data_IF_968167964319
#
_entry.id   IF_968167964319
#
_cell.length_a   1.000
_cell.length_b   1.000
_cell.length_c   1.000
_cell.angle_alpha   90.00
_cell.angle_beta   90.00
_cell.angle_gamma   90.00
#
_symmetry.space_group_name_H-M   'P 1'
#
loop_
_entity.id
_entity.type
_entity.pdbx_description
1 polymer ?
#
# COMPACT_ATOMS: atom_id res chain seq x y z
N UNK A 1 -54.90 -24.65 -40.07
CA UNK A 1 -53.65 -24.36 -40.57
C UNK A 1 -52.65 -23.66 -39.31
N UNK A 2 -52.15 -24.48 -38.71
CA UNK A 2 -51.36 -23.77 -37.77
C UNK A 2 -50.35 -23.38 -37.51
N UNK A 3 -49.53 -22.29 -37.77
CA UNK A 3 -48.20 -21.77 -37.69
C UNK A 3 -47.82 -22.21 -36.39
N UNK A 4 -47.04 -22.84 -36.63
CA UNK A 4 -46.02 -23.41 -35.10
C UNK A 4 -44.01 -22.60 -35.39
N UNK A 5 -44.20 -21.06 -35.11
CA UNK A 5 -43.18 -20.51 -34.98
C UNK A 5 -42.16 -21.05 -34.05
N UNK A 6 -40.98 -21.91 -34.53
CA UNK A 6 -40.27 -22.17 -33.70
C UNK A 6 -39.30 -21.05 -33.10
N UNK A 7 -39.28 -20.82 -32.16
CA UNK A 7 -38.49 -19.63 -31.26
C UNK A 7 -37.32 -21.09 -30.98
N UNK A 8 -36.00 -20.50 -32.01
CA UNK A 8 -34.82 -21.20 -32.10
C UNK A 8 -34.00 -19.64 -31.24
N UNK A 9 -33.78 -19.15 -30.03
CA UNK A 9 -33.24 -18.96 -28.91
C UNK A 9 -31.55 -19.50 -29.44
N UNK A 10 -30.64 -18.51 -30.20
CA UNK A 10 -29.09 -18.97 -30.43
C UNK A 10 -28.50 -19.04 -29.53
N UNK A 11 -28.14 -20.26 -29.08
CA UNK A 11 -27.40 -20.28 -28.21
C UNK A 11 -25.32 -20.14 -27.94
N UNK A 12 -25.76 -19.39 -29.18
CA UNK A 12 -24.50 -18.77 -29.62
C UNK A 12 -24.34 -17.48 -28.56
N UNK A 13 -25.51 -16.51 -28.53
CA UNK A 13 -25.63 -15.56 -28.28
C UNK A 13 -25.40 -15.46 -26.43
N UNK A 14 -25.56 -16.60 -25.63
CA UNK A 14 -25.37 -16.64 -24.46
C UNK A 14 -23.84 -16.93 -24.23
N UNK A 15 -23.33 -18.12 -25.06
CA UNK A 15 -21.92 -17.90 -24.90
C UNK A 15 -20.95 -16.78 -25.00
N UNK A 16 -21.57 -16.44 -25.82
CA UNK A 16 -20.92 -14.41 -26.34
C UNK A 16 -21.16 -13.36 -25.25
N UNK A 17 -22.11 -13.66 -24.22
CA UNK A 17 -22.54 -12.84 -23.33
C UNK A 17 -21.84 -13.05 -22.35
N UNK A 18 -21.80 -14.88 -21.72
CA UNK A 18 -21.16 -15.34 -20.81
C UNK A 18 -19.48 -15.03 -20.90
N UNK A 19 -18.92 -14.97 -21.21
CA UNK A 19 -17.73 -14.67 -22.45
C UNK A 19 -17.40 -13.34 -21.72
N UNK A 20 -18.13 -12.18 -22.40
CA UNK A 20 -18.03 -10.91 -22.35
C UNK A 20 -18.33 -10.79 -20.88
N UNK A 21 -18.68 -10.93 -19.98
CA UNK A 21 -19.40 -11.07 -18.59
C UNK A 21 -17.52 -11.47 -17.46
N UNK A 22 -16.92 -12.71 -18.06
CA UNK A 22 -16.10 -12.99 -17.41
C UNK A 22 -14.74 -12.24 -17.67
N UNK A 23 -15.05 -11.77 -18.76
CA UNK A 23 -13.89 -10.56 -18.71
C UNK A 23 -14.06 -8.93 -18.39
N UNK A 24 -14.90 -8.92 -17.45
CA UNK A 24 -15.24 -7.92 -16.66
C UNK A 24 -14.59 -8.15 -15.07
N UNK A 25 -14.52 -9.94 -14.83
CA UNK A 25 -14.10 -10.08 -13.69
C UNK A 25 -12.76 -9.82 -13.20
N UNK A 26 -11.80 -9.01 -14.41
CA UNK A 26 -10.34 -9.52 -14.14
C UNK A 26 -10.00 -7.67 -13.60
N UNK A 27 -10.45 -6.86 -13.20
CA UNK A 27 -10.51 -5.66 -12.93
C UNK A 27 -9.66 -5.71 -11.57
N UNK A 28 -7.87 -5.28 -11.63
CA UNK A 28 -7.51 -5.16 -10.45
C UNK A 28 -8.31 -4.01 -9.61
N UNK A 29 -8.35 -4.76 -8.15
CA UNK A 29 -9.04 -4.50 -6.71
C UNK A 29 -7.97 -3.86 -6.25
N UNK A 30 -8.03 -2.68 -5.59
CA UNK A 30 -7.40 -2.70 -4.10
C UNK A 30 -7.67 -3.58 -3.37
N UNK A 31 -6.50 -3.97 -2.20
CA UNK A 31 -6.17 -5.25 -0.88
C UNK A 31 -6.87 -4.21 0.29
N UNK A 32 -7.95 -4.85 1.08
CA UNK A 32 -8.73 -4.25 2.09
C UNK A 32 -7.56 -3.57 2.77
N UNK A 33 -6.38 -3.98 2.99
CA UNK A 33 -5.63 -3.32 3.97
C UNK A 33 -3.88 -2.56 3.32
N UNK A 34 -3.93 -1.97 1.95
CA UNK A 34 -3.19 -1.05 1.56
C UNK A 34 -2.04 -1.41 1.31
N UNK A 35 -1.95 -3.44 0.84
CA UNK A 35 -1.21 -4.05 1.28
C UNK A 35 0.08 -4.27 2.06
N UNK A 36 -0.69 -3.50 3.61
CA UNK A 36 0.20 -3.47 4.79
C UNK A 36 0.43 -4.88 5.07
N UNK A 37 -0.34 -5.75 5.10
CA UNK A 37 -0.43 -6.86 5.77
C UNK A 37 0.60 -7.85 5.37
N UNK A 38 1.74 -7.47 3.95
CA UNK A 38 2.59 -8.32 4.12
C UNK A 38 3.91 -7.59 4.41
N UNK A 39 3.43 -6.42 5.02
CA UNK A 39 4.91 -5.97 5.83
C UNK A 39 4.78 -6.50 7.61
N UNK A 40 3.48 -6.25 7.68
CA UNK A 40 2.93 -6.68 9.16
C UNK A 40 3.70 -7.95 9.53
N UNK A 41 2.90 -8.96 8.60
CA UNK A 41 3.36 -10.72 8.97
C UNK A 41 4.55 -10.59 9.09
N UNK A 42 5.81 -9.83 7.84
CA UNK A 42 6.62 -9.82 8.07
C UNK A 42 8.01 -9.26 9.89
N UNK A 43 7.18 -8.40 10.42
CA UNK A 43 7.57 -7.34 11.81
C UNK A 43 7.56 -9.02 12.37
N UNK A 44 6.04 -9.54 12.47
CA UNK A 44 6.16 -10.19 13.23
C UNK A 44 6.36 -11.53 13.38
N UNK A 45 6.92 -11.99 12.06
CA UNK A 45 7.79 -12.95 12.04
C UNK A 45 9.33 -12.72 12.50
N UNK A 46 9.71 -11.67 12.00
CA UNK A 46 11.32 -11.41 12.18
C UNK A 46 11.49 -10.92 13.48
N UNK A 47 10.31 -10.18 14.21
CA UNK A 47 10.92 -9.18 15.57
C UNK A 47 9.62 -9.40 15.98
N UNK A 48 8.93 -10.45 15.95
CA UNK A 48 7.94 -10.55 17.27
C UNK A 48 6.94 -9.24 18.07
N UNK A 49 7.02 -8.67 16.82
CA UNK A 49 6.65 -7.25 16.74
C UNK A 49 5.43 -6.80 16.18
N UNK A 50 4.29 -5.65 16.77
CA UNK A 50 3.09 -5.24 15.90
C UNK A 50 3.28 -4.05 15.55
N UNK A 51 3.25 -3.88 13.89
CA UNK A 51 2.99 -2.68 13.22
C UNK A 51 1.61 -2.20 13.08
N UNK A 52 1.15 -0.93 13.22
CA UNK A 52 0.05 -0.34 13.35
C UNK A 52 0.18 1.29 12.58
N UNK A 53 -0.73 0.71 11.09
CA UNK A 53 -0.95 2.00 10.19
C UNK A 53 -1.70 2.57 10.68
N UNK A 54 -1.63 4.47 10.83
CA UNK A 54 -2.36 5.41 11.62
C UNK A 54 -3.24 6.11 9.96
N UNK A 55 -4.33 5.49 9.40
CA UNK A 55 -5.37 5.90 8.37
C UNK A 55 -6.57 6.93 9.22
N UNK A 56 -6.64 6.97 10.11
CA UNK A 56 -7.81 7.38 11.20
C UNK A 56 -7.05 8.07 12.05
N UNK A 57 -8.01 9.25 12.89
CA UNK A 57 -8.28 9.55 14.30
C UNK A 57 -7.91 8.53 15.22
N UNK A 58 -9.12 7.81 14.60
CA UNK A 58 -9.14 6.16 16.28
C UNK A 58 -8.02 5.90 16.14
N UNK A 59 -7.39 5.32 15.07
CA UNK A 59 -6.44 4.94 15.23
C UNK A 59 -5.33 5.16 15.43
N UNK A 60 -4.82 6.71 15.59
CA UNK A 60 -3.79 7.58 16.00
C UNK A 60 -4.37 7.34 17.48
N UNK A 61 -5.16 7.95 17.64
CA UNK A 61 -5.43 7.48 19.51
C UNK A 61 -5.24 6.60 19.82
N UNK A 62 -5.48 5.11 19.41
CA UNK A 62 -4.98 3.58 20.01
C UNK A 62 -3.92 3.58 19.96
N UNK A 63 -2.68 4.05 18.64
CA UNK A 63 -1.41 4.29 18.62
C UNK A 63 -0.95 4.73 19.85
N UNK A 64 -1.66 5.84 20.15
CA UNK A 64 -0.97 7.13 21.08
C UNK A 64 -1.09 6.57 22.84
N UNK A 65 -2.50 5.66 23.09
CA UNK A 65 -3.03 4.99 24.08
C UNK A 65 -1.48 4.06 24.59
N UNK A 66 -1.46 3.15 23.14
CA UNK A 66 -0.23 2.24 23.20
C UNK A 66 0.99 2.50 23.83
N UNK A 67 1.30 3.64 23.25
CA UNK A 67 2.26 4.51 23.55
C UNK A 67 2.78 5.00 24.99
N UNK A 68 1.73 5.71 25.53
CA UNK A 68 1.96 5.59 26.70
C UNK A 68 1.49 4.85 27.69
N UNK A 69 1.13 3.63 27.56
CA UNK A 69 1.18 2.72 28.47
C UNK A 69 2.59 1.61 28.39
N UNK A 70 3.50 1.62 27.33
CA UNK A 70 4.65 1.56 27.28
C UNK A 70 5.53 2.20 28.40
N UNK A 71 5.20 3.78 27.97
CA UNK A 71 6.29 4.86 28.59
C UNK A 71 6.06 4.32 30.38
N UNK A 72 4.75 3.58 30.94
CA UNK A 72 4.67 3.83 31.88
C UNK A 72 5.17 3.68 33.24
N UNK A 73 6.18 2.41 32.25
CA UNK A 73 7.06 1.71 33.20
C UNK A 73 8.65 1.73 32.53
N UNK A 74 9.56 1.28 33.27
CA UNK A 74 10.73 1.16 32.84
C UNK A 74 10.60 0.43 31.56
N UNK A 75 11.60 1.00 30.28
CA UNK A 75 11.63 0.60 29.25
C UNK A 75 12.49 -0.79 28.85
N UNK A 76 12.12 -1.67 28.44
CA UNK A 76 12.96 -3.36 28.29
C UNK A 76 13.46 -3.12 26.66
N UNK A 77 14.23 -3.64 26.47
CA UNK A 77 14.98 -3.29 24.44
C UNK A 77 13.64 -3.39 23.64
N UNK A 78 12.96 -4.62 24.48
CA UNK A 78 11.54 -4.77 23.34
C UNK A 78 10.21 -3.99 23.41
N UNK A 79 10.18 -3.10 24.20
CA UNK A 79 9.43 -2.01 24.51
C UNK A 79 9.77 -1.00 23.86
N UNK A 80 11.28 -0.36 23.84
CA UNK A 80 11.64 0.77 23.20
C UNK A 80 11.39 0.30 21.39
N UNK A 81 11.77 -1.38 21.07
CA UNK A 81 11.52 -1.53 19.64
C UNK A 81 10.38 -1.07 19.16
N UNK A 82 9.16 -2.04 20.25
CA UNK A 82 7.74 -1.58 19.80
C UNK A 82 6.84 -0.04 19.86
N UNK A 83 7.94 0.94 20.97
CA UNK A 83 7.59 1.98 20.87
C UNK A 83 8.13 2.80 19.44
N UNK A 84 8.88 2.31 19.01
CA UNK A 84 9.72 2.80 17.82
C UNK A 84 9.06 2.82 16.46
N UNK A 85 8.86 1.06 16.61
CA UNK A 85 7.70 1.05 15.68
C UNK A 85 6.43 1.38 15.68
N UNK A 86 5.86 1.97 16.63
CA UNK A 86 4.49 2.42 16.47
C UNK A 86 4.28 3.75 16.21
N UNK A 87 5.40 4.61 16.73
CA UNK A 87 5.51 6.26 17.12
C UNK A 87 6.70 7.15 15.84
N UNK A 88 7.20 6.03 15.21
CA UNK A 88 7.76 6.36 14.17
C UNK A 88 7.77 7.22 13.01
N UNK A 89 7.39 8.28 12.78
CA UNK A 89 6.78 9.47 11.44
C UNK A 89 7.17 8.73 9.96
N UNK A 90 8.69 8.49 9.97
CA UNK A 90 9.12 8.22 8.87
C UNK A 90 8.45 6.93 8.84
N UNK A 91 8.20 5.74 8.88
CA UNK A 91 7.52 4.63 8.81
C UNK A 91 5.87 4.80 8.74
N UNK A 92 5.34 5.56 8.90
CA UNK A 92 4.14 6.14 8.76
C UNK A 92 3.62 6.46 7.31
N UNK A 93 4.85 7.44 7.28
CA UNK A 93 5.36 7.77 5.27
C UNK A 93 5.37 6.41 4.59
N UNK A 94 6.34 5.67 5.03
CA UNK A 94 6.90 4.53 4.20
C UNK A 94 5.24 4.00 4.10
N UNK A 95 4.78 3.68 4.71
CA UNK A 95 3.27 2.90 5.00
C UNK A 95 2.10 4.03 3.91
N UNK A 96 2.87 4.78 3.88
CA UNK A 96 1.40 5.85 2.60
C UNK A 96 2.28 5.11 1.22
N UNK A 97 3.14 4.75 1.19
CA UNK A 97 4.22 4.62 -0.32
C UNK A 97 3.54 3.44 -0.36
N UNK A 98 3.06 2.64 0.32
CA UNK A 98 2.63 0.63 0.08
C UNK A 98 0.95 1.37 -1.07
N UNK A 99 0.23 2.45 -0.03
CA UNK A 99 -1.00 2.26 -0.65
C UNK A 99 -0.97 2.92 -2.23
N UNK A 100 0.15 4.07 -2.31
CA UNK A 100 -0.07 4.89 -3.64
C UNK A 100 1.42 3.46 -4.72
N UNK A 101 1.58 2.63 -4.15
CA UNK A 101 2.21 1.69 -5.13
C UNK A 101 1.05 0.71 -5.85
N UNK A 102 0.71 0.80 -4.54
CA UNK A 102 -1.30 -0.53 -5.44
C UNK A 102 -1.82 0.08 -5.72
N UNK A 103 -2.09 1.58 -5.51
CA UNK A 103 -2.42 2.47 -6.70
C UNK A 103 -2.30 2.82 -7.86
N UNK A 104 -1.07 2.71 -8.53
CA UNK A 104 -0.29 2.38 -9.15
C UNK A 104 -0.01 0.82 -10.16
N UNK A 105 -0.52 0.21 -9.72
CA UNK A 105 -0.22 -1.50 -10.15
C UNK A 105 -1.85 -1.52 -10.42
N UNK A 106 -2.76 -1.15 -9.50
CA UNK A 106 -4.35 -1.10 -9.71
C UNK A 106 -4.83 -0.56 -11.05
N UNK A 107 -4.05 1.18 -11.15
CA UNK A 107 -4.41 1.92 -12.35
C UNK A 107 -3.44 1.20 -13.44
N UNK A 108 -2.88 0.42 -13.61
CA UNK A 108 -1.85 -0.01 -14.30
C UNK A 108 -2.71 -0.90 -15.48
N UNK A 109 -3.08 -2.06 -14.12
CA UNK A 109 -4.40 -2.97 -14.70
C UNK A 109 -5.93 -2.48 -15.31
N UNK A 110 -6.58 -1.26 -15.42
CA UNK A 110 -7.07 -0.65 -15.79
C UNK A 110 -7.38 -0.40 -17.33
N UNK A 111 -8.64 -0.91 -18.21
CA UNK A 111 -8.61 0.09 -19.24
C UNK A 111 -8.53 1.26 -19.61
N UNK A 112 -7.24 1.61 -20.35
CA UNK A 112 -7.60 2.95 -21.08
C UNK A 112 -9.01 3.48 -21.40
N UNK A 113 -9.27 4.79 -20.81
CA UNK A 113 -10.79 5.36 -21.12
C UNK A 113 -10.57 5.41 -22.92
N UNK A 114 -11.90 5.25 -22.91
CA UNK A 114 -12.56 5.46 -24.29
C UNK A 114 -12.96 7.27 -24.01
N UNK A 115 -12.23 7.65 -25.64
CA UNK A 115 -12.52 9.23 -25.68
C UNK A 115 -14.08 9.04 -26.80
N UNK A 116 -14.54 9.82 -26.74
CA UNK A 116 -15.32 10.70 -26.93
C UNK A 116 -15.43 12.00 -27.43
N UNK A 117 -15.61 12.33 -28.84
CA UNK A 117 -14.97 13.82 -29.48
C UNK A 117 -16.92 14.10 -30.15
N UNK A 118 -16.92 15.03 -29.68
CA UNK A 118 -18.60 16.03 -30.46
C UNK A 118 -17.99 16.95 -30.88
N UNK A 119 -18.03 17.34 -32.10
CA UNK A 119 -17.94 19.09 -33.14
C UNK A 119 -19.19 19.32 -33.78
N UNK A 120 -19.05 20.67 -33.24
CA UNK A 120 -19.78 21.03 -34.51
C UNK A 120 -20.03 22.24 -35.08
N UNK A 121 -19.07 22.62 -36.37
CA UNK A 121 -18.78 23.64 -37.13
C UNK A 121 -19.87 24.27 -37.68
N UNK A 122 -19.96 25.35 -38.05
CA UNK A 122 -20.91 25.82 -39.00
C UNK A 122 -19.65 27.14 -39.70
N UNK A 123 -20.15 26.58 -40.96
CA UNK A 123 -19.48 27.69 -42.04
C UNK A 123 -20.52 28.43 -42.88
N UNK A 124 -20.71 29.41 -42.45
CA UNK A 124 -22.16 30.26 -43.44
C UNK A 124 -23.22 29.55 -43.24
N UNK A 125 -24.30 28.62 -43.71
CA UNK A 125 -25.57 28.32 -43.85
C UNK A 125 -24.94 26.73 -43.27
N UNK A 126 -23.79 26.04 -43.82
CA UNK A 126 -23.99 24.41 -43.45
C UNK A 126 -23.16 24.40 -42.20
N UNK A 127 -23.67 23.38 -41.34
CA UNK A 127 -23.48 23.14 -40.19
C UNK A 127 -22.96 21.61 -40.27
N UNK A 128 -21.80 21.11 -39.96
CA UNK A 128 -21.05 20.27 -40.17
C UNK A 128 -21.25 19.75 -38.63
N UNK A 129 -21.45 18.12 -38.39
CA UNK A 129 -21.48 17.45 -37.27
C UNK A 129 -20.39 16.56 -37.15
N UNK A 130 -19.11 16.33 -36.52
CA UNK A 130 -18.31 15.34 -36.43
C UNK A 130 -18.10 15.09 -35.30
N UNK A 131 -18.06 13.61 -35.36
CA UNK A 131 -18.38 12.95 -34.08
C UNK A 131 -17.12 11.50 -34.38
N UNK A 132 -16.58 11.62 -32.90
CA UNK A 132 -15.18 10.64 -33.08
C UNK A 132 -15.04 9.54 -32.09
N UNK A 133 -15.04 8.68 -31.91
CA UNK A 133 -14.45 7.65 -30.75
C UNK A 133 -12.87 7.27 -30.76
N UNK A 134 -12.67 7.47 -30.21
CA UNK A 134 -11.03 7.27 -29.63
C UNK A 134 -10.47 5.93 -28.98
N UNK A 135 -9.75 5.72 -29.24
CA UNK A 135 -9.48 4.06 -28.13
C UNK A 135 -7.45 4.31 -28.33
N UNK A 136 -7.17 4.44 -27.15
CA UNK A 136 -5.24 4.05 -27.10
C UNK A 136 -5.50 2.23 -27.18
N UNK A 137 -5.33 1.72 -28.20
CA UNK A 137 -5.15 0.13 -28.60
C UNK A 137 -3.43 0.10 -28.68
N UNK A 138 -2.68 0.91 -28.58
CA UNK A 138 -0.95 0.75 -28.61
C UNK A 138 -1.08 0.31 -26.86
N UNK A 139 -1.92 1.22 -25.97
CA UNK A 139 -1.67 0.65 -24.64
C UNK A 139 -2.53 -0.60 -24.02
N UNK A 140 -3.47 -1.20 -24.72
CA UNK A 140 -3.94 -1.78 -24.42
C UNK A 140 -3.59 -3.41 -25.15
N UNK A 141 -3.09 -2.93 -26.00
CA UNK A 141 -2.07 -4.65 -26.11
C UNK A 141 -0.81 -4.42 -25.29
N UNK A 142 -0.05 -3.76 -25.21
CA UNK A 142 1.15 -3.08 -23.81
C UNK A 142 0.62 -3.66 -22.66
N UNK A 143 -0.97 -3.47 -21.93
CA UNK A 143 -1.23 -3.38 -20.49
C UNK A 143 -0.95 -4.84 -20.14
N UNK A 144 -0.86 -5.97 -20.35
CA UNK A 144 -0.16 -7.24 -19.73
C UNK A 144 1.55 -6.81 -19.40
N UNK A 145 1.96 -6.12 -20.05
CA UNK A 145 3.46 -5.91 -19.50
C UNK A 145 3.40 -4.82 -18.82
N UNK A 146 2.92 -3.65 -19.28
CA UNK A 146 2.90 -2.57 -18.05
C UNK A 146 2.55 -3.19 -16.65
N UNK A 147 1.33 -4.23 -16.35
CA UNK A 147 0.51 -4.71 -15.16
C UNK A 147 1.74 -5.38 -14.77
N UNK A 148 2.82 -6.25 -15.45
CA UNK A 148 3.73 -6.88 -14.71
C UNK A 148 4.60 -6.16 -14.03
N UNK A 149 5.56 -5.29 -14.91
CA UNK A 149 6.47 -4.21 -14.63
C UNK A 149 5.31 -3.27 -13.35
N UNK A 150 4.51 -2.64 -13.09
CA UNK A 150 4.21 -2.03 -11.73
C UNK A 150 4.06 -3.33 -10.75
N UNK A 151 3.34 -4.73 -10.93
CA UNK A 151 3.75 -5.46 -10.12
C UNK A 151 5.10 -5.66 -9.49
N UNK A 152 5.74 -5.68 -10.09
CA UNK A 152 7.22 -5.64 -9.60
C UNK A 152 7.60 -4.70 -9.24
N UNK A 153 7.61 -3.53 -9.70
CA UNK A 153 7.63 -2.30 -8.59
C UNK A 153 7.34 -1.93 -7.24
N UNK A 154 5.82 -2.80 -7.14
CA UNK A 154 5.08 -2.87 -6.24
C UNK A 154 5.76 -3.93 -4.86
N UNK A 155 5.94 -4.69 -5.34
CA UNK A 155 6.78 -6.27 -4.78
C UNK A 155 8.04 -5.54 -4.39
N UNK A 156 8.53 -4.46 -4.90
CA UNK A 156 10.15 -4.46 -4.78
C UNK A 156 9.76 -2.97 -3.46
N UNK A 157 8.85 -2.00 -3.40
CA UNK A 157 8.35 -1.39 -2.32
C UNK A 157 8.09 -1.72 -0.97
N UNK A 158 6.83 -2.84 -1.08
CA UNK A 158 6.88 -4.04 0.04
C UNK A 158 8.51 -4.58 0.42
N UNK A 159 9.23 -4.64 0.04
CA UNK A 159 10.59 -5.32 0.24
C UNK A 159 11.31 -3.93 1.20
N UNK A 160 11.03 -3.02 0.11
CA UNK A 160 11.86 -1.63 0.66
C UNK A 160 11.23 -1.38 2.23
N UNK A 161 10.08 -1.36 2.61
CA UNK A 161 9.54 -0.69 3.73
C UNK A 161 9.42 -1.88 4.07
N UNK A 162 9.62 -3.15 4.08
CA UNK A 162 9.92 -4.28 4.97
C UNK A 162 11.30 -4.10 5.71
N UNK A 163 12.09 -3.67 5.11
CA UNK A 163 13.23 -3.35 5.28
C UNK A 163 13.64 -2.28 6.16
N UNK A 164 12.84 -1.21 6.13
CA UNK A 164 12.82 -0.24 6.86
C UNK A 164 12.30 -0.20 8.01
N UNK A 165 11.38 -1.40 8.28
CA UNK A 165 11.20 -2.04 9.60
C UNK A 165 12.15 -2.78 10.31
N UNK A 166 12.68 -3.58 9.68
CA UNK A 166 14.12 -4.02 10.10
C UNK A 166 15.24 -3.33 10.70
N UNK A 167 15.25 -2.23 9.89
CA UNK A 167 16.44 -1.17 10.10
C UNK A 167 16.09 -0.27 11.02
N UNK A 168 15.13 0.14 11.71
CA UNK A 168 14.26 0.73 12.31
C UNK A 168 14.67 -0.07 13.86
N UNK A 169 14.01 -1.42 13.92
CA UNK A 169 14.27 -2.16 14.85
C UNK A 169 15.64 -2.73 15.45
N UNK A 170 16.48 -2.47 14.61
CA UNK A 170 18.20 -2.82 15.17
C UNK A 170 18.55 -1.54 15.18
N UNK A 171 18.43 -0.44 14.52
CA UNK A 171 18.96 0.97 15.51
C UNK A 171 18.39 1.13 16.80
N UNK A 172 17.17 1.23 16.69
CA UNK A 172 16.45 1.02 18.35
C UNK A 172 17.38 0.51 19.09
N UNK A 173 17.18 -1.15 18.74
CA UNK A 173 18.10 -1.93 19.81
C UNK A 173 19.58 -1.35 20.34
N UNK A 174 20.33 -0.68 18.84
CA UNK A 174 21.51 -0.40 19.21
C UNK A 174 21.54 0.96 19.81
N UNK A 175 20.62 1.90 20.01
CA UNK A 175 20.82 3.12 20.54
C UNK A 175 20.23 2.89 21.88
N UNK A 176 19.29 1.90 22.19
CA UNK A 176 18.85 1.58 23.98
C UNK A 176 19.94 0.91 24.47
N UNK A 177 20.90 -0.08 23.93
CA UNK A 177 22.04 -0.63 24.52
C UNK A 177 23.06 0.60 24.72
N UNK A 178 23.48 1.59 23.97
CA UNK A 178 24.43 2.43 23.85
C UNK A 178 24.02 3.38 25.00
N UNK A 179 22.66 4.08 25.25
CA UNK A 179 22.09 4.55 26.35
C UNK A 179 22.49 3.55 27.68
N UNK A 180 22.20 2.66 28.11
CA UNK A 180 22.12 1.50 29.05
C UNK A 180 23.85 2.12 29.75
N UNK A 181 24.50 1.65 28.37
CA UNK A 181 26.05 1.36 28.39
C UNK A 181 26.67 3.11 28.91
N UNK A 182 26.30 4.15 28.27
CA UNK A 182 26.59 5.33 28.77
C UNK A 182 26.12 6.06 30.03
N UNK A 183 25.04 5.56 30.89
CA UNK A 183 24.34 5.60 31.85
C UNK A 183 25.35 4.88 32.92
N UNK A 184 25.60 3.35 32.61
CA UNK A 184 26.43 3.23 33.48
C UNK A 184 27.70 3.61 33.84
N UNK A 185 28.67 4.29 32.38
CA UNK A 185 29.70 5.10 32.42
C UNK A 185 29.88 6.04 33.48
N UNK A 186 28.76 6.62 33.28
CA UNK A 186 28.46 7.68 34.14
C UNK A 186 28.09 7.21 35.87
N UNK A 187 27.57 6.45 36.08
CA UNK A 187 27.88 5.68 37.66
C UNK A 187 28.89 5.49 38.06
N UNK A 188 29.73 4.87 36.88
CA UNK A 188 30.87 4.68 37.31
C UNK A 188 32.26 5.54 37.58
N UNK A 189 32.10 6.51 36.69
CA UNK A 189 32.71 7.74 36.92
C UNK A 189 32.55 8.71 38.03
N UNK A 190 31.21 8.40 38.46
CA UNK A 190 30.73 9.55 39.57
C UNK A 190 31.22 8.38 40.91
N UNK A 191 31.39 7.12 41.16
CA UNK A 191 31.45 6.24 42.10
C UNK A 191 33.62 6.39 42.01
N UNK A 192 34.26 6.84 40.97
CA UNK A 192 36.00 6.68 41.28
C UNK A 192 36.04 8.32 41.86
N UNK A 193 34.79 9.28 41.20
CA UNK A 193 35.44 10.69 41.77
C UNK A 193 35.13 10.63 43.40
N UNK A 194 34.39 10.03 44.01
CA UNK A 194 34.02 9.90 45.46
C UNK A 194 34.60 9.23 46.09
N UNK A 195 35.82 8.10 45.55
CA UNK A 195 36.54 7.80 45.68
C UNK A 195 37.52 8.04 45.93
N UNK A 196 37.99 9.15 45.37
CA UNK A 196 39.26 10.34 45.05
C UNK A 196 39.04 11.04 46.14
N UNK A 197 37.89 11.99 46.26
CA UNK A 197 37.69 12.50 47.27
C UNK A 197 37.79 12.24 48.87
N UNK A 198 37.89 10.88 48.98
CA UNK A 198 37.35 10.49 50.35
C UNK A 198 39.56 9.85 50.89
#
# INVERSE_FOLDING_TARGET
>A
MTIETLNRRPRGTLALSLAALSMLAGCASFSPDGAFGVVERSARQHLDKDLKWARSDTERSAIAQRVDALLARPLTVDDAVQLALLNNRGLQADFAELGIGEAELVQAGRLPNPGYSFARLRRGDEVELERGLHFNLARLLAMPWITEMESRRFAQTQHRVTQRVLSLAADTRKAYYNAVASEEAVRYRRQVQQAAEA
#
